data_IF_557827603815
#
_entry.id   IF_557827603815
#
_cell.length_a   1.000
_cell.length_b   1.000
_cell.length_c   1.000
_cell.angle_alpha   90.00
_cell.angle_beta   90.00
_cell.angle_gamma   90.00
#
_symmetry.space_group_name_H-M   'P 1'
#
loop_
_entity.id
_entity.type
_entity.pdbx_description
1 polymer ?
#
# COMPACT_ATOMS: atom_id res chain seq x y z
N UNK A 1 12.03 -8.98 17.74
CA UNK A 1 11.93 -7.62 19.13
C UNK A 1 12.36 -8.52 20.17
N UNK A 2 12.91 -8.02 20.77
CA UNK A 2 13.78 -8.54 22.43
C UNK A 2 12.84 -9.19 23.33
N UNK A 3 11.58 -8.80 23.26
CA UNK A 3 10.25 -9.37 24.09
C UNK A 3 9.51 -10.31 22.82
N UNK A 4 10.09 -11.07 21.77
CA UNK A 4 9.46 -12.33 21.02
C UNK A 4 8.53 -11.65 19.72
N UNK A 5 8.29 -10.14 19.81
CA UNK A 5 7.76 -9.90 18.88
C UNK A 5 7.85 -9.36 17.75
N UNK A 6 6.88 -9.67 16.73
CA UNK A 6 7.35 -9.31 15.53
C UNK A 6 7.28 -8.22 14.91
N UNK A 7 8.38 -7.47 13.98
CA UNK A 7 8.40 -6.17 13.51
C UNK A 7 8.52 -6.26 11.84
N UNK A 8 7.61 -5.76 11.02
CA UNK A 8 7.45 -6.14 9.85
C UNK A 8 8.21 -4.32 9.05
N UNK A 9 9.26 -4.37 8.52
CA UNK A 9 10.15 -3.33 7.90
C UNK A 9 10.30 -3.18 6.40
N UNK A 10 9.62 -2.06 5.90
CA UNK A 10 9.40 -1.99 4.44
C UNK A 10 10.75 -0.76 4.14
N UNK A 11 11.21 -1.52 3.21
CA UNK A 11 12.35 -0.06 3.02
C UNK A 11 11.97 0.69 1.94
N UNK A 12 12.31 2.05 2.24
CA UNK A 12 11.95 3.14 0.61
C UNK A 12 12.92 3.82 0.41
N UNK A 13 12.89 4.51 -0.72
CA UNK A 13 14.53 5.07 -0.96
C UNK A 13 13.75 6.52 -1.79
N UNK A 14 12.30 6.06 -1.44
CA UNK A 14 11.29 8.06 -1.78
C UNK A 14 11.33 8.75 -0.92
N UNK A 15 10.48 9.85 -0.95
CA UNK A 15 10.19 11.03 0.24
C UNK A 15 9.85 10.36 1.20
N UNK A 16 10.11 10.87 2.28
CA UNK A 16 8.87 9.76 3.67
C UNK A 16 7.29 10.64 3.33
N UNK A 17 6.78 10.05 3.48
CA UNK A 17 4.96 10.11 3.85
C UNK A 17 4.76 10.54 5.30
N UNK A 18 3.64 11.04 5.21
CA UNK A 18 3.39 11.10 6.44
C UNK A 18 2.35 9.81 7.12
N UNK A 19 2.37 9.49 8.39
CA UNK A 19 1.85 8.28 9.13
C UNK A 19 0.22 8.08 8.20
N UNK A 20 -0.74 8.88 8.16
CA UNK A 20 -2.06 9.01 7.99
C UNK A 20 -1.83 8.91 6.74
N UNK A 21 -0.88 9.33 5.42
CA UNK A 21 -0.92 8.67 3.97
C UNK A 21 -0.52 7.59 3.74
N UNK A 22 0.02 6.93 4.86
CA UNK A 22 0.82 5.53 5.43
C UNK A 22 -0.29 4.79 5.39
N UNK A 23 -1.02 4.52 6.30
CA UNK A 23 -1.99 4.27 6.72
C UNK A 23 -2.98 3.39 5.78
N UNK A 24 -3.06 4.45 4.59
CA UNK A 24 -3.63 3.86 3.57
C UNK A 24 -3.26 3.41 2.55
N UNK A 25 -2.43 3.13 2.54
CA UNK A 25 -1.11 2.17 1.98
C UNK A 25 -1.31 0.63 2.19
N UNK A 26 -1.58 0.07 1.11
CA UNK A 26 -2.17 -1.41 1.22
C UNK A 26 -0.66 -2.42 1.22
N UNK A 27 -0.01 -1.90 0.82
CA UNK A 27 1.67 -2.98 1.12
C UNK A 27 1.54 -3.58 2.25
N UNK A 28 1.81 -2.51 3.28
CA UNK A 28 2.20 -3.04 4.80
C UNK A 28 1.11 -3.94 5.48
N UNK A 29 -0.27 -3.86 4.84
CA UNK A 29 -1.09 -4.98 5.43
C UNK A 29 -1.20 -5.59 5.06
N UNK A 30 -0.84 -5.58 3.47
CA UNK A 30 -0.64 -6.77 2.87
C UNK A 30 0.58 -7.72 3.10
N UNK A 31 1.51 -7.46 3.32
CA UNK A 31 2.30 -7.84 4.30
C UNK A 31 2.08 -8.40 5.53
N UNK A 32 1.43 -8.03 6.23
CA UNK A 32 1.12 -8.00 7.98
C UNK A 32 -0.03 -9.48 7.39
N UNK A 33 -1.01 -9.63 6.60
CA UNK A 33 -1.79 -10.66 6.52
C UNK A 33 -0.81 -12.17 5.99
N UNK A 34 -0.16 -11.79 4.88
CA UNK A 34 1.12 -12.93 4.24
C UNK A 34 1.91 -13.54 4.96
N UNK A 35 2.46 -12.47 6.25
CA UNK A 35 3.32 -13.20 7.14
C UNK A 35 2.53 -14.00 8.08
N UNK A 36 1.04 -13.82 8.64
CA UNK A 36 0.16 -14.65 9.25
C UNK A 36 -0.20 -15.78 8.50
N UNK A 37 -0.40 -15.90 7.20
CA UNK A 37 -0.97 -16.52 6.65
C UNK A 37 0.12 -18.08 6.49
N UNK A 38 1.32 -17.21 6.18
CA UNK A 38 2.37 -18.35 5.55
C UNK A 38 3.35 -18.53 6.81
N UNK A 39 3.22 -17.98 8.19
CA UNK A 39 4.23 -18.11 8.79
C UNK A 39 3.96 -17.97 10.07
N UNK A 40 2.44 -18.03 9.84
CA UNK A 40 1.99 -17.84 11.35
C UNK A 40 2.17 -17.15 12.01
N UNK A 41 3.01 -16.20 11.97
CA UNK A 41 3.77 -14.61 12.32
C UNK A 41 3.05 -13.90 12.68
N UNK A 42 2.36 -13.30 14.09
CA UNK A 42 1.52 -12.03 14.19
C UNK A 42 2.67 -10.71 13.98
N UNK A 43 2.61 -9.98 13.02
CA UNK A 43 3.14 -8.76 13.31
C UNK A 43 2.55 -7.76 14.30
N UNK A 44 3.38 -7.39 15.10
CA UNK A 44 3.02 -6.75 16.32
C UNK A 44 3.49 -5.05 16.22
N UNK A 45 4.12 -4.81 15.35
CA UNK A 45 4.55 -3.34 14.91
C UNK A 45 4.60 -3.46 13.29
N UNK A 46 4.50 -2.33 12.69
CA UNK A 46 4.69 -2.19 10.89
C UNK A 46 5.11 -0.25 11.04
N UNK A 47 6.28 -0.83 9.81
CA UNK A 47 7.02 0.52 9.88
C UNK A 47 7.37 0.27 8.58
N UNK A 48 7.49 1.65 7.82
CA UNK A 48 8.22 2.35 7.02
C UNK A 48 9.49 2.74 7.25
N UNK A 49 10.90 2.48 6.75
CA UNK A 49 11.88 2.88 6.83
C UNK A 49 12.38 3.54 5.80
N UNK A 50 12.27 4.59 5.47
CA UNK A 50 13.43 5.80 4.26
C UNK A 50 14.73 6.16 4.50
N UNK A 51 15.52 5.07 4.02
CA UNK A 51 16.51 4.84 3.91
C UNK A 51 17.74 6.11 3.42
N UNK A 52 16.99 6.65 2.55
CA UNK A 52 17.94 8.14 2.34
C UNK A 52 17.72 9.07 3.42
N UNK A 53 16.87 9.33 3.99
CA UNK A 53 16.53 9.89 5.19
C UNK A 53 16.65 9.53 6.44
N UNK A 54 16.67 8.24 6.79
CA UNK A 54 17.33 7.61 7.82
C UNK A 54 16.13 7.75 9.00
N UNK A 55 15.19 7.56 8.14
CA UNK A 55 14.03 7.61 9.21
C UNK A 55 12.69 7.20 9.20
N UNK A 56 12.14 6.02 10.60
CA UNK A 56 11.21 5.25 10.78
C UNK A 56 9.88 5.93 10.82
N UNK A 57 8.96 5.60 9.78
CA UNK A 57 7.90 6.29 10.19
C UNK A 57 6.84 4.43 10.47
N UNK A 58 6.50 4.83 11.96
CA UNK A 58 5.96 3.52 11.93
C UNK A 58 4.29 4.27 12.15
N UNK A 59 3.92 2.63 11.73
CA UNK A 59 2.15 2.62 10.78
C UNK A 59 1.11 1.57 11.99
N UNK A 60 0.49 2.43 12.46
CA UNK A 60 -0.38 1.45 13.26
C UNK A 60 -1.78 0.86 12.80
N UNK A 61 -2.18 -0.49 13.28
CA UNK A 61 -3.08 -0.71 12.40
C UNK A 61 -4.43 -1.60 13.39
N UNK A 62 -5.37 -1.25 13.34
CA UNK A 62 -6.59 -1.95 13.50
C UNK A 62 -7.49 -3.23 13.13
N UNK A 63 -8.57 -3.46 13.78
CA UNK A 63 -9.55 -4.74 13.23
C UNK A 63 -10.19 -3.96 12.33
N UNK A 64 -10.52 -2.86 11.90
CA UNK A 64 -11.27 -2.19 10.98
C UNK A 64 -10.04 -2.20 9.69
N UNK A 65 -8.93 -1.83 10.14
CA UNK A 65 -7.47 -2.04 8.56
C UNK A 65 -7.83 -3.28 8.21
N UNK A 66 -7.92 -4.16 8.66
CA UNK A 66 -7.82 -5.51 8.63
C UNK A 66 -8.86 -6.02 7.74
N UNK A 67 -10.57 -5.47 8.16
CA UNK A 67 -11.54 -5.77 6.87
C UNK A 67 -11.26 -4.32 6.31
N UNK A 68 -10.78 -3.39 6.07
CA UNK A 68 -10.58 -2.60 4.67
C UNK A 68 -9.60 -3.52 3.92
N UNK A 69 -8.56 -4.13 4.41
CA UNK A 69 -7.93 -4.15 3.39
C UNK A 69 -8.33 -5.45 2.56
N UNK A 70 -8.76 -6.69 3.23
CA UNK A 70 -9.80 -7.57 2.70
C UNK A 70 -10.81 -6.99 1.90
N UNK A 71 -11.52 -6.10 2.06
CA UNK A 71 -11.94 -5.40 1.39
C UNK A 71 -12.02 -4.58 -0.17
N UNK A 72 -10.87 -4.06 0.12
CA UNK A 72 -10.15 -3.60 -0.55
C UNK A 72 -9.68 -4.76 -2.25
N UNK A 73 -8.76 -5.66 -1.53
CA UNK A 73 -8.83 -6.43 -2.23
C UNK A 73 -9.41 -7.56 -3.11
N UNK A 74 -10.76 -7.91 -2.18
CA UNK A 74 -12.25 -8.53 -3.43
C UNK A 74 -12.43 -7.73 -4.33
N UNK A 75 -12.29 -6.36 -3.82
CA UNK A 75 -13.10 -5.07 -4.89
C UNK A 75 -12.29 -5.33 -6.23
N UNK A 76 -10.87 -5.10 -6.00
CA UNK A 76 -9.71 -5.20 -6.95
C UNK A 76 -9.70 -6.24 -8.15
N UNK A 77 -9.70 -7.17 -7.16
CA UNK A 77 -10.08 -8.86 -7.67
C UNK A 77 -11.16 -9.49 -8.67
N UNK A 78 -12.69 -8.13 -8.23
CA UNK A 78 -13.79 -8.62 -8.97
C UNK A 78 -13.54 -7.39 -10.23
N UNK A 79 -12.92 -6.53 -10.06
CA UNK A 79 -12.43 -5.11 -11.10
C UNK A 79 -11.61 -6.22 -11.77
N UNK A 80 -10.88 -6.69 -11.52
CA UNK A 80 -10.16 -7.43 -13.20
C UNK A 80 -10.54 -8.70 -13.34
N UNK A 81 -11.07 -9.33 -12.69
CA UNK A 81 -11.92 -10.37 -13.45
C UNK A 81 -13.38 -10.03 -14.44
N UNK A 82 -14.04 -8.90 -13.65
CA UNK A 82 -15.05 -8.61 -14.58
C UNK A 82 -14.60 -7.48 -15.80
N UNK A 83 -13.31 -7.07 -16.05
CA UNK A 83 -12.46 -6.13 -17.06
C UNK A 83 -13.21 -4.94 -16.68
N UNK A 84 -13.49 -4.52 -15.71
CA UNK A 84 -13.60 -2.97 -15.06
C UNK A 84 -12.38 -2.35 -15.29
N UNK A 85 -12.11 -1.70 -16.30
CA UNK A 85 -10.89 -1.42 -16.70
C UNK A 85 -10.77 0.32 -17.58
N UNK A 86 -12.23 0.92 -17.03
CA UNK A 86 -12.35 2.18 -17.35
C UNK A 86 -11.36 3.33 -16.74
N UNK A 87 -10.76 4.26 -17.94
CA UNK A 87 -9.91 5.07 -17.35
C UNK A 87 -10.41 6.04 -16.38
N UNK A 88 -9.50 6.35 -15.51
CA UNK A 88 -10.10 7.12 -14.70
C UNK A 88 -8.73 8.14 -14.98
N UNK A 89 -8.74 9.52 -16.00
CA UNK A 89 -7.95 10.46 -16.13
C UNK A 89 -8.07 11.80 -15.13
N UNK A 90 -6.85 12.13 -14.58
CA UNK A 90 -6.60 13.35 -14.12
C UNK A 90 -5.61 13.86 -14.51
N UNK A 91 -5.78 15.64 -13.93
CA UNK A 91 -4.41 16.09 -14.50
C UNK A 91 -2.82 15.62 -13.89
N UNK A 92 -3.42 15.01 -12.73
CA UNK A 92 -2.34 14.71 -12.03
C UNK A 92 -1.18 13.12 -12.05
N UNK A 93 -2.43 12.42 -12.93
CA UNK A 93 -1.76 11.57 -13.44
C UNK A 93 -1.37 11.05 -14.79
N UNK A 94 -2.43 12.06 -15.29
CA UNK A 94 -1.97 11.98 -16.82
C UNK A 94 -0.68 13.15 -17.36
N UNK A 95 -0.53 13.83 -16.35
CA UNK A 95 0.97 14.71 -16.78
C UNK A 95 2.14 13.74 -16.35
N UNK A 96 2.19 12.51 -15.91
CA UNK A 96 3.15 11.89 -15.63
C UNK A 96 3.12 10.51 -16.04
N UNK A 97 1.83 10.26 -17.12
CA UNK A 97 1.51 9.10 -18.11
C UNK A 97 2.06 8.95 -18.93
N UNK A 98 3.15 8.01 -19.62
CA UNK A 98 3.68 7.42 -20.82
C UNK A 98 2.99 7.26 -21.78
N UNK A 99 1.68 6.79 -21.29
CA UNK A 99 0.92 6.63 -22.53
C UNK A 99 0.18 7.89 -23.14
N UNK A 100 0.73 9.15 -22.44
CA UNK A 100 -0.72 10.44 -22.70
C UNK A 100 -0.59 10.67 -23.98
N UNK A 101 0.19 10.75 -24.56
CA UNK A 101 -0.21 10.76 -26.29
C UNK A 101 -0.29 9.98 -27.09
N UNK A 102 -0.79 8.57 -26.73
CA UNK A 102 -2.15 7.84 -27.55
C UNK A 102 -3.09 7.70 -26.75
N UNK A 103 -3.85 8.15 -25.49
CA UNK A 103 -4.81 7.57 -24.70
C UNK A 103 -5.94 9.02 -25.07
N UNK A 104 -6.53 8.05 -25.70
CA UNK A 104 -7.60 9.02 -26.01
C UNK A 104 -8.41 9.73 -25.12
N UNK A 105 -8.51 9.30 -23.38
CA UNK A 105 -9.09 9.66 -22.31
C UNK A 105 -8.16 10.35 -21.72
N UNK A 106 -6.81 10.67 -21.97
CA UNK A 106 -6.34 11.60 -20.80
C UNK A 106 -6.49 12.97 -20.99
N UNK A 107 -6.14 13.71 -20.04
CA UNK A 107 -6.37 15.38 -19.97
C UNK A 107 -5.20 15.89 -20.69
N UNK A 108 -5.39 16.71 -21.07
CA UNK A 108 -4.45 17.59 -21.91
C UNK A 108 -4.67 19.36 -21.55
#
# INVERSE_FOLDING_TARGET
>A
LPDGAYELIDYKTGRPKSATQLREDVQLSLYAVGARESWQLEAAHQAYYYVLDDEKVPVERTEADRDWITDTVFEVADGILGQGFEPTPSWSACSMCDYRIACPAAER
#
